data_IF_456124296356
#
_entry.id   IF_456124296356
#
_cell.length_a   1.000
_cell.length_b   1.000
_cell.length_c   1.000
_cell.angle_alpha   90.00
_cell.angle_beta   90.00
_cell.angle_gamma   90.00
#
_symmetry.space_group_name_H-M   'P 1'
#
loop_
_entity.id
_entity.type
_entity.pdbx_description
1 polymer ?
#
# COMPACT_ATOMS: atom_id res chain seq x y z
N UNK A 1 14.59 -5.51 -7.37
CA UNK A 1 12.83 -5.11 -8.11
C UNK A 1 13.17 -3.57 -7.98
N UNK A 2 12.83 -2.80 -7.12
CA UNK A 2 12.89 -1.44 -7.13
C UNK A 2 14.38 -0.99 -6.39
N UNK A 3 14.96 -0.05 -7.23
CA UNK A 3 15.94 0.93 -6.20
C UNK A 3 15.86 2.67 -6.39
N UNK A 4 16.07 3.23 -5.28
CA UNK A 4 15.95 4.40 -5.31
C UNK A 4 16.85 5.02 -5.35
N UNK A 5 17.95 6.17 -5.85
CA UNK A 5 18.48 7.44 -5.71
C UNK A 5 18.28 8.58 -5.59
N UNK A 6 19.06 9.27 -4.42
CA UNK A 6 18.57 10.16 -3.78
C UNK A 6 17.35 10.63 -4.34
N UNK A 7 15.77 10.00 -3.95
CA UNK A 7 14.50 10.19 -4.05
C UNK A 7 14.50 11.45 -3.28
N UNK A 8 13.82 12.65 -3.62
CA UNK A 8 12.97 13.22 -3.14
C UNK A 8 11.46 13.97 -3.18
N UNK A 9 10.92 14.40 -2.59
CA UNK A 9 9.53 15.24 -2.78
C UNK A 9 9.24 16.36 -1.86
N UNK A 10 8.93 17.43 -2.79
CA UNK A 10 8.87 18.44 -2.04
C UNK A 10 7.40 19.43 -2.46
N UNK A 11 6.51 19.85 -2.02
CA UNK A 11 5.32 20.20 -1.54
C UNK A 11 5.50 22.04 -1.35
N UNK A 12 5.52 23.29 -2.19
CA UNK A 12 5.58 24.42 -2.19
C UNK A 12 6.53 24.54 -0.78
N UNK A 13 7.92 24.12 -1.05
CA UNK A 13 9.02 24.17 -0.60
C UNK A 13 9.49 23.45 0.86
N UNK A 14 7.77 22.64 1.00
CA UNK A 14 8.03 21.99 2.13
C UNK A 14 8.62 20.43 1.85
N UNK A 15 9.67 20.19 1.90
CA UNK A 15 10.42 18.37 1.78
C UNK A 15 9.51 17.46 2.54
N UNK A 16 8.63 16.59 1.69
CA UNK A 16 7.18 15.89 2.62
C UNK A 16 7.60 14.51 2.52
N UNK A 17 9.40 14.20 1.60
CA UNK A 17 10.01 12.94 1.57
C UNK A 17 11.48 13.20 1.11
N UNK A 18 12.36 12.47 1.89
CA UNK A 18 13.74 12.01 1.90
C UNK A 18 14.95 10.67 1.72
N UNK A 19 14.48 10.15 0.74
CA UNK A 19 15.18 8.74 0.90
C UNK A 19 16.89 8.71 -0.22
N UNK A 20 17.62 8.68 0.17
CA UNK A 20 18.60 9.12 -0.03
C UNK A 20 19.27 7.40 -0.95
N UNK A 21 19.06 6.37 -0.32
CA UNK A 21 19.01 5.31 -1.03
C UNK A 21 17.99 4.11 -0.43
N UNK A 22 17.65 3.16 -1.18
CA UNK A 22 16.67 2.06 -0.90
C UNK A 22 16.86 1.01 -1.84
N UNK A 23 16.76 -0.32 -1.75
CA UNK A 23 16.93 -1.56 -2.29
C UNK A 23 15.83 -2.22 -1.88
N UNK A 24 15.21 -2.78 -2.79
CA UNK A 24 14.23 -3.29 -2.57
C UNK A 24 14.19 -4.84 -3.75
N UNK A 25 14.97 -6.01 -3.14
CA UNK A 25 15.01 -7.13 -3.81
C UNK A 25 13.93 -7.80 -4.78
N UNK A 26 13.75 -8.25 -6.10
CA UNK A 26 13.18 -9.20 -6.26
C UNK A 26 12.84 -10.64 -5.05
N UNK A 27 11.12 -10.80 -5.18
CA UNK A 27 10.52 -11.68 -4.15
C UNK A 27 10.14 -11.00 -2.76
N UNK A 28 11.01 -10.14 -2.26
CA UNK A 28 11.38 -9.79 -0.64
C UNK A 28 9.62 -9.41 -0.24
N UNK A 29 8.91 -9.90 0.65
CA UNK A 29 7.87 -9.05 1.52
C UNK A 29 8.33 -7.41 2.33
N UNK A 30 8.13 -6.88 1.76
CA UNK A 30 8.49 -5.31 2.31
C UNK A 30 7.35 -4.81 3.06
N UNK A 31 7.27 -3.92 4.31
CA UNK A 31 6.81 -3.46 5.26
C UNK A 31 6.77 -2.00 5.16
N UNK A 32 6.35 -0.46 4.76
CA UNK A 32 6.87 0.50 5.10
C UNK A 32 5.76 1.18 6.37
N UNK A 33 6.21 1.40 7.39
CA UNK A 33 5.47 1.31 8.80
C UNK A 33 5.69 3.29 8.74
N UNK A 34 4.73 3.60 9.39
CA UNK A 34 4.76 4.76 9.81
C UNK A 34 3.79 5.67 10.03
N UNK A 35 3.61 6.26 11.18
CA UNK A 35 2.72 7.19 11.54
C UNK A 35 1.75 8.37 10.25
N UNK A 36 0.68 8.51 10.71
CA UNK A 36 -0.14 9.33 9.40
C UNK A 36 0.63 10.49 9.42
N UNK A 37 1.12 10.73 7.20
CA UNK A 37 1.77 11.90 7.43
C UNK A 37 3.44 11.93 7.36
N UNK A 38 3.45 10.48 7.63
CA UNK A 38 5.56 10.27 7.51
C UNK A 38 5.86 10.01 6.06
N UNK A 39 4.58 9.93 4.54
CA UNK A 39 5.33 10.16 4.04
C UNK A 39 5.00 8.38 2.72
N UNK A 40 4.28 7.35 3.76
CA UNK A 40 4.29 6.53 2.69
C UNK A 40 3.39 6.63 1.37
N UNK A 41 2.41 7.08 1.51
CA UNK A 41 1.68 7.14 0.09
C UNK A 41 2.05 7.67 -0.45
N UNK A 42 3.20 9.19 -0.40
CA UNK A 42 3.82 9.86 -1.07
C UNK A 42 4.90 8.87 -1.70
N UNK A 43 5.68 8.26 -1.09
CA UNK A 43 6.42 7.25 -1.82
C UNK A 43 5.91 6.53 -2.68
N UNK A 44 4.74 5.54 -2.08
CA UNK A 44 4.17 4.64 -2.70
C UNK A 44 4.01 5.27 -4.38
N UNK A 45 3.38 6.48 -4.26
CA UNK A 45 2.93 7.48 -5.52
C UNK A 45 3.99 7.07 -6.38
N UNK A 46 5.38 8.07 -5.96
CA UNK A 46 6.74 7.87 -6.86
C UNK A 46 6.91 6.85 -7.46
N UNK A 47 6.67 5.66 -6.51
CA UNK A 47 7.35 4.39 -6.95
C UNK A 47 5.91 3.46 -8.51
N UNK A 48 4.81 4.04 -8.47
CA UNK A 48 3.73 4.46 -9.36
C UNK A 48 3.35 5.51 -10.32
N UNK A 49 4.73 6.40 -10.44
CA UNK A 49 4.71 7.58 -11.40
C UNK A 49 3.24 7.92 -11.19
N UNK A 50 2.62 8.09 -10.07
CA UNK A 50 1.61 8.99 -9.95
C UNK A 50 1.70 10.61 -9.54
N UNK A 51 2.99 10.77 -9.24
CA UNK A 51 3.71 12.00 -9.02
C UNK A 51 4.63 11.89 -9.44
N UNK A 52 5.56 13.20 -9.70
CA UNK A 52 6.94 13.41 -10.28
C UNK A 52 7.83 13.77 -9.29
N UNK A 53 8.95 13.06 -8.64
CA UNK A 53 10.10 13.22 -7.62
C UNK A 53 10.45 14.88 -7.95
N UNK A 54 10.70 15.63 -7.36
CA UNK A 54 11.46 16.47 -6.88
C UNK A 54 12.87 16.79 -7.11
N UNK A 55 13.77 15.25 -6.94
CA UNK A 55 15.14 15.07 -7.36
C UNK A 55 14.87 13.65 -7.35
N UNK A 56 16.52 13.08 -7.71
CA UNK A 56 16.24 11.85 -7.49
C UNK A 56 15.60 11.27 -8.69
N UNK A 57 15.63 9.29 -8.32
CA UNK A 57 14.81 8.95 -9.28
C UNK A 57 14.29 7.31 -8.37
N UNK A 58 13.28 6.51 -8.91
CA UNK A 58 13.41 5.26 -8.96
C UNK A 58 13.08 4.18 -10.22
N UNK A 59 14.17 3.47 -9.98
CA UNK A 59 13.74 2.18 -11.26
C UNK A 59 13.69 1.10 -10.72
N UNK A 60 12.90 0.54 -11.77
CA UNK A 60 12.23 -0.97 -11.60
C UNK A 60 12.97 -1.48 -12.47
N UNK A 61 13.28 -2.74 -12.03
CA UNK A 61 14.11 -3.73 -13.09
C UNK A 61 15.22 -2.99 -13.47
N UNK A 62 16.00 -2.33 -12.36
CA UNK A 62 16.81 -1.08 -13.20
C UNK A 62 16.65 -0.17 -14.59
N UNK A 63 15.30 -0.08 -14.91
CA UNK A 63 14.64 1.13 -15.70
C UNK A 63 13.94 2.02 -15.08
N UNK A 64 14.35 3.67 -15.54
CA UNK A 64 13.44 4.57 -14.46
C UNK A 64 12.12 4.02 -15.09
N UNK A 65 10.78 4.74 -13.68
CA UNK A 65 9.41 4.46 -13.61
C UNK A 65 9.05 5.67 -13.79
N UNK A 66 9.69 6.68 -13.65
CA UNK A 66 9.15 8.29 -14.54
C UNK A 66 8.91 8.18 -15.71
N UNK A 67 7.77 8.79 -16.60
CA UNK A 67 7.97 8.48 -17.91
C UNK A 67 7.90 7.26 -18.52
N UNK A 68 7.63 6.07 -18.18
CA UNK A 68 7.87 5.00 -19.02
C UNK A 68 6.71 3.99 -18.43
N UNK A 69 6.30 3.36 -18.98
CA UNK A 69 5.15 2.15 -19.03
C UNK A 69 5.57 0.40 -19.09
N UNK A 70 6.73 0.38 -18.64
CA UNK A 70 7.86 -0.68 -18.76
C UNK A 70 7.24 -1.71 -17.48
N UNK A 71 6.99 -0.72 -16.44
CA UNK A 71 7.11 -1.50 -15.44
C UNK A 71 5.33 -1.80 -14.87
N UNK A 72 4.15 -1.45 -15.65
CA UNK A 72 3.33 -1.21 -15.84
C UNK A 72 2.54 -2.79 -16.25
N UNK A 73 3.46 -3.50 -16.78
CA UNK A 73 2.96 -4.77 -17.48
C UNK A 73 2.75 -5.80 -16.58
N UNK A 74 3.89 -5.58 -15.08
CA UNK A 74 4.27 -6.00 -14.08
C UNK A 74 4.01 -5.84 -12.49
N UNK A 75 3.58 -4.83 -12.91
CA UNK A 75 3.26 -4.28 -11.10
C UNK A 75 1.25 -4.22 -11.47
N UNK A 76 0.83 -4.83 -9.96
CA UNK A 76 -0.51 -4.45 -9.25
C UNK A 76 -0.11 -3.71 -8.22
N UNK A 77 -1.18 -2.77 -8.48
CA UNK A 77 -1.33 -2.06 -7.12
C UNK A 77 -2.60 -1.60 -6.71
N UNK A 78 -2.87 -1.32 -5.20
CA UNK A 78 -4.09 -0.76 -5.22
C UNK A 78 -3.59 0.29 -3.89
N UNK A 79 -3.83 1.79 -4.56
CA UNK A 79 -3.24 2.61 -3.51
C UNK A 79 -5.05 3.22 -2.37
N UNK A 80 -5.55 3.56 -3.44
CA UNK A 80 -7.04 4.26 -2.90
C UNK A 80 -8.09 3.87 -3.14
N UNK A 81 -9.34 3.55 -2.76
CA UNK A 81 -10.82 3.43 -3.70
C UNK A 81 -10.84 4.38 -4.13
N UNK A 82 -10.51 5.36 -4.31
CA UNK A 82 -10.85 6.34 -5.47
C UNK A 82 -10.06 6.17 -6.53
N UNK A 83 -9.39 5.18 -6.50
CA UNK A 83 -8.61 4.78 -8.22
C UNK A 83 -9.52 3.67 -8.63
N UNK A 84 -10.62 3.02 -7.93
CA UNK A 84 -11.63 2.49 -8.77
C UNK A 84 -12.60 2.92 -9.37
N UNK A 85 -12.91 1.92 -10.60
CA UNK A 85 -13.95 2.76 -11.42
C UNK A 85 -15.32 2.52 -10.62
N UNK A 86 -16.01 3.17 -10.06
CA UNK A 86 -16.94 2.95 -9.12
C UNK A 86 -18.63 2.97 -9.78
N UNK A 87 -18.72 3.16 -10.90
CA UNK A 87 -20.15 2.51 -11.74
C UNK A 87 -19.88 1.61 -12.18
N UNK A 88 -19.10 0.88 -12.20
CA UNK A 88 -18.86 -0.49 -12.59
C UNK A 88 -19.42 -1.51 -11.39
N UNK A 89 -20.22 -2.27 -11.97
CA UNK A 89 -20.06 -3.58 -10.96
C UNK A 89 -18.90 -4.32 -10.47
N UNK A 90 -18.41 -5.19 -9.25
CA UNK A 90 -16.85 -5.90 -9.23
C UNK A 90 -16.98 -6.68 -10.38
N UNK A 91 -17.93 -7.53 -10.80
CA UNK A 91 -17.89 -8.30 -11.67
C UNK A 91 -17.31 -7.47 -12.75
N UNK A 92 -17.71 -6.26 -13.41
CA UNK A 92 -17.60 -6.00 -14.62
C UNK A 92 -15.91 -5.15 -14.50
N UNK A 93 -15.52 -4.67 -13.12
CA UNK A 93 -14.50 -3.88 -13.20
C UNK A 93 -13.29 -5.16 -13.50
N UNK A 94 -13.89 -6.89 -12.39
CA UNK A 94 -12.69 -7.55 -12.77
C UNK A 94 -12.63 -8.00 -14.34
N UNK A 95 -13.79 -8.15 -15.05
CA UNK A 95 -13.65 -8.25 -16.53
C UNK A 95 -12.65 -7.40 -17.24
N UNK A 96 -12.69 -6.02 -17.12
CA UNK A 96 -12.23 -4.98 -17.85
C UNK A 96 -10.89 -5.08 -17.19
N UNK A 97 -10.27 -5.01 -15.84
CA UNK A 97 -9.19 -5.41 -15.65
C UNK A 97 -8.64 -6.62 -16.53
N UNK A 98 -8.64 -7.67 -15.81
CA UNK A 98 -8.56 -8.69 -16.97
C UNK A 98 -8.78 -8.76 -18.34
N UNK A 99 -9.60 -7.86 -19.25
CA UNK A 99 -8.71 -7.33 -20.59
C UNK A 99 -7.39 -6.86 -21.05
N UNK A 100 -7.23 -5.76 -19.79
CA UNK A 100 -6.06 -4.76 -20.17
C UNK A 100 -4.93 -6.15 -19.88
N UNK A 101 -4.97 -6.75 -19.35
CA UNK A 101 -3.71 -7.91 -18.79
C UNK A 101 -3.80 -9.47 -19.82
N UNK A 102 -4.80 -9.06 -21.22
CA UNK A 102 -4.96 -10.41 -21.99
C UNK A 102 -5.75 -11.65 -21.16
N UNK A 103 -6.25 -11.55 -19.92
CA UNK A 103 -6.72 -12.77 -19.26
C UNK A 103 -8.22 -12.95 -20.10
N UNK A 104 -8.01 -13.93 -20.27
CA UNK A 104 -9.74 -14.75 -21.23
C UNK A 104 -10.76 -14.57 -19.80
N UNK A 105 -11.92 -15.16 -20.25
CA UNK A 105 -13.15 -14.79 -19.35
C UNK A 105 -13.48 -16.29 -18.43
N UNK A 106 -12.96 -17.42 -19.34
CA UNK A 106 -12.69 -18.65 -18.21
C UNK A 106 -11.76 -18.47 -17.34
N UNK A 107 -10.49 -17.93 -17.83
CA UNK A 107 -9.03 -17.62 -16.80
C UNK A 107 -9.11 -16.64 -15.90
N UNK A 108 -10.04 -15.71 -15.83
CA UNK A 108 -10.46 -14.87 -14.73
C UNK A 108 -11.99 -15.58 -13.77
N UNK A 109 -12.35 -16.36 -14.72
CA UNK A 109 -13.35 -16.80 -13.97
C UNK A 109 -12.39 -17.89 -12.91
N UNK A 110 -11.54 -18.81 -12.97
CA UNK A 110 -10.90 -19.46 -12.37
C UNK A 110 -9.91 -18.49 -10.89
N UNK A 111 -9.23 -17.28 -11.57
CA UNK A 111 -8.16 -17.05 -10.87
C UNK A 111 -9.09 -15.95 -9.64
N UNK A 112 -10.54 -15.70 -9.81
CA UNK A 112 -11.41 -15.57 -8.73
C UNK A 112 -12.08 -15.92 -7.92
N UNK A 113 -11.52 -17.40 -7.99
CA UNK A 113 -11.64 -18.44 -7.08
C UNK A 113 -10.86 -18.04 -5.93
N UNK A 114 -9.83 -18.11 -6.15
CA UNK A 114 -8.45 -17.84 -5.14
C UNK A 114 -8.88 -16.56 -4.21
N UNK A 115 -9.72 -15.75 -4.50
CA UNK A 115 -10.27 -14.73 -3.36
C UNK A 115 -11.76 -15.24 -3.03
N UNK A 116 -12.31 -16.82 -2.90
CA UNK A 116 -13.48 -16.68 -2.57
C UNK A 116 -13.40 -16.43 -0.88
N UNK A 117 -12.76 -17.51 -0.37
CA UNK A 117 -13.15 -17.14 1.28
C UNK A 117 -12.40 -15.38 1.71
N UNK A 118 -11.86 -14.74 0.88
CA UNK A 118 -11.67 -13.34 1.52
C UNK A 118 -12.65 -12.56 1.05
N UNK A 119 -13.36 -12.78 -0.09
CA UNK A 119 -15.06 -11.90 -0.48
C UNK A 119 -15.59 -12.27 -0.14
N UNK A 120 -15.79 -13.40 1.20
CA UNK A 120 -17.01 -13.85 1.91
C UNK A 120 -18.33 -13.85 1.38
N UNK A 121 -18.64 -14.21 0.17
CA UNK A 121 -19.59 -14.24 -0.62
C UNK A 121 -20.38 -12.61 -0.24
N UNK A 122 -19.22 -11.21 -0.39
CA UNK A 122 -20.39 -9.92 -0.36
C UNK A 122 -19.70 -9.26 -2.18
N UNK A 123 -18.60 -10.11 -2.54
CA UNK A 123 -18.21 -9.29 -3.29
C UNK A 123 -19.00 -9.86 -4.63
N UNK A 124 -18.54 -11.28 -5.48
CA UNK A 124 -19.72 -11.69 -6.35
C UNK A 124 -20.82 -11.42 -6.18
N UNK A 125 -21.48 -11.44 -7.49
CA UNK A 125 -23.01 -12.24 -7.65
C UNK A 125 -24.17 -11.06 -6.96
N UNK A 126 -23.55 -9.64 -6.77
CA UNK A 126 -24.26 -8.37 -6.34
C UNK A 126 -24.35 -7.85 -7.52
N UNK A 127 -25.73 -7.35 -7.71
CA UNK A 127 -25.82 -6.16 -9.24
C UNK A 127 -25.30 -4.53 -8.09
N UNK A 128 -24.39 -4.61 -7.49
CA UNK A 128 -23.84 -3.65 -7.33
C UNK A 128 -23.07 -2.77 -7.49
N UNK A 129 -22.91 -1.20 -7.84
CA UNK A 129 -21.83 -0.87 -8.40
C UNK A 129 -20.48 -0.56 -6.95
N UNK A 130 -19.65 -0.44 -7.87
CA UNK A 130 -18.35 -0.41 -6.68
C UNK A 130 -18.56 0.64 -5.53
N UNK A 131 -19.03 1.62 -6.25
CA UNK A 131 -19.40 2.74 -5.10
C UNK A 131 -20.13 2.49 -4.10
N UNK A 132 -21.28 2.04 -4.50
CA UNK A 132 -22.12 1.53 -3.09
C UNK A 132 -21.63 0.48 -2.75
N UNK A 133 -20.71 -0.10 -2.62
CA UNK A 133 -19.97 -0.94 -1.20
C UNK A 133 -19.68 -0.66 -0.03
N UNK A 134 -19.62 -1.20 0.81
CA UNK A 134 -18.50 -0.59 2.13
C UNK A 134 -17.12 -0.26 1.72
N UNK A 135 -16.40 0.55 2.58
CA UNK A 135 -15.19 0.76 2.15
C UNK A 135 -14.63 -0.32 2.18
N UNK A 136 -14.60 -1.56 3.06
CA UNK A 136 -13.66 -2.56 3.07
C UNK A 136 -14.48 -3.61 2.13
N UNK A 137 -15.63 -3.42 1.22
CA UNK A 137 -15.61 -4.07 0.40
C UNK A 137 -14.78 -3.63 -1.09
N UNK A 138 -14.68 -1.94 -1.07
CA UNK A 138 -14.17 -1.61 -2.45
C UNK A 138 -12.52 -1.83 -2.17
N UNK A 139 -12.16 -2.01 -1.05
CA UNK A 139 -11.17 -2.32 -0.61
C UNK A 139 -10.36 -3.87 -1.19
N UNK A 140 -11.24 -4.70 -0.78
CA UNK A 140 -11.83 -6.26 -1.31
C UNK A 140 -11.53 -6.30 -2.99
N UNK A 141 -12.35 -5.41 -3.69
CA UNK A 141 -12.39 -5.41 -5.17
C UNK A 141 -10.99 -4.76 -5.55
N UNK A 142 -10.86 -3.85 -4.86
CA UNK A 142 -9.07 -3.09 -5.22
C UNK A 142 -8.09 -3.79 -5.67
N UNK A 143 -7.82 -4.90 -4.08
CA UNK A 143 -6.59 -5.59 -4.17
C UNK A 143 -6.89 -6.59 -4.89
N UNK A 144 -8.13 -7.60 -5.00
CA UNK A 144 -8.62 -8.36 -6.05
C UNK A 144 -7.70 -8.09 -7.25
N UNK A 145 -8.43 -7.06 -8.24
CA UNK A 145 -7.84 -6.59 -9.40
C UNK A 145 -6.29 -6.19 -9.36
N UNK A 146 -6.07 -6.03 -8.45
CA UNK A 146 -4.11 -5.79 -8.44
C UNK A 146 -3.75 -7.29 -9.07
N UNK A 147 -4.18 -8.00 -8.54
CA UNK A 147 -3.67 -9.60 -8.51
C UNK A 147 -4.20 -10.38 -9.77
N UNK A 148 -5.49 -9.96 -10.60
CA UNK A 148 -5.47 -10.43 -11.70
C UNK A 148 -4.51 -10.78 -12.76
N UNK A 149 -3.74 -9.79 -12.67
CA UNK A 149 -2.73 -9.71 -14.19
C UNK A 149 -1.27 -10.84 -13.98
N UNK A 150 -1.60 -11.39 -12.32
CA UNK A 150 -0.59 -11.85 -12.04
C UNK A 150 0.73 -11.35 -11.76
N UNK A 151 1.07 -10.40 -11.04
CA UNK A 151 2.25 -9.12 -11.18
C UNK A 151 3.54 -9.63 -10.63
N UNK A 152 4.76 -9.24 -10.72
CA UNK A 152 5.53 -9.63 -10.37
C UNK A 152 6.35 -8.42 -9.05
N UNK A 153 5.45 -7.54 -9.20
CA UNK A 153 5.46 -6.85 -8.00
C UNK A 153 4.04 -5.88 -7.55
N UNK A 154 3.45 -6.01 -6.20
CA UNK A 154 2.44 -5.85 -5.74
C UNK A 154 2.82 -4.64 -4.72
N UNK A 155 1.78 -3.66 -4.98
CA UNK A 155 1.81 -2.41 -3.97
C UNK A 155 0.85 -2.48 -3.27
N UNK A 156 0.77 -2.40 -2.23
CA UNK A 156 -1.04 -2.07 -1.17
C UNK A 156 -0.56 -1.32 -0.18
N UNK A 157 -1.04 0.06 -0.42
CA UNK A 157 -1.03 1.13 0.41
C UNK A 157 -2.46 1.24 1.06
N UNK A 158 -2.17 0.78 2.71
CA UNK A 158 -2.70 0.68 3.91
C UNK A 158 -3.44 -0.22 3.75
N UNK A 159 -3.68 -1.63 3.26
CA UNK A 159 -4.44 -2.35 2.86
C UNK A 159 -5.57 -3.05 3.66
N UNK A 160 -4.74 -3.06 5.29
CA UNK A 160 -5.92 -3.88 6.38
C UNK A 160 -6.88 -2.63 7.08
N UNK A 161 -6.38 -1.19 6.77
CA UNK A 161 -7.39 -0.46 7.17
C UNK A 161 -8.61 -0.43 6.74
N UNK A 162 -9.76 -0.08 7.55
CA UNK A 162 -11.32 -0.41 7.55
C UNK A 162 -11.97 -1.48 6.86
N UNK A 163 -10.88 -2.80 7.18
CA UNK A 163 -11.43 -3.96 6.97
C UNK A 163 -11.52 -4.38 8.94
N UNK A 164 -12.92 -5.53 8.54
CA UNK A 164 -13.22 -6.13 9.98
C UNK A 164 -12.49 -6.86 10.22
N UNK A 165 -11.88 -7.55 11.67
CA UNK A 165 -11.05 -8.66 11.92
C UNK A 165 -11.27 -9.75 11.32
N UNK A 166 -12.33 -10.00 10.64
CA UNK A 166 -12.20 -11.30 9.70
C UNK A 166 -12.01 -11.17 8.67
N UNK A 167 -11.92 -10.26 7.78
CA UNK A 167 -11.23 -9.72 6.26
C UNK A 167 -9.80 -9.22 6.54
N UNK A 168 -8.80 -8.87 7.73
CA UNK A 168 -7.79 -8.63 7.90
C UNK A 168 -7.31 -9.82 7.92
N UNK A 169 -7.76 -11.22 9.01
CA UNK A 169 -7.42 -12.49 9.29
C UNK A 169 -7.01 -13.08 7.80
N UNK A 170 -8.44 -13.02 6.40
CA UNK A 170 -8.36 -13.63 5.32
C UNK A 170 -7.54 -12.72 4.48
N UNK A 171 -6.88 -11.50 4.45
CA UNK A 171 -6.05 -10.94 3.92
C UNK A 171 -4.41 -11.17 3.82
N UNK A 172 -4.24 -10.91 5.35
CA UNK A 172 -3.07 -11.71 5.77
C UNK A 172 -2.90 -13.46 5.55
N UNK A 173 -3.79 -14.45 5.31
CA UNK A 173 -3.84 -15.23 5.07
C UNK A 173 -3.37 -15.39 3.15
N UNK A 174 -4.24 -14.42 2.40
CA UNK A 174 -4.03 -14.33 0.82
C UNK A 174 -2.62 -13.95 0.92
N UNK A 175 -2.03 -12.96 1.61
CA UNK A 175 -0.69 -12.47 1.43
C UNK A 175 0.73 -13.44 1.43
N UNK A 176 -0.10 -14.29 2.84
CA UNK A 176 0.69 -16.06 2.83
C UNK A 176 1.08 -16.81 1.81
N UNK A 177 0.00 -16.58 1.09
CA UNK A 177 -0.35 -18.02 0.04
C UNK A 177 0.04 -17.40 -1.20
N UNK A 178 0.16 -15.93 -1.24
CA UNK A 178 1.34 -15.20 -2.43
C UNK A 178 2.42 -16.32 -2.96
N UNK A 179 3.08 -16.11 -4.45
CA UNK A 179 3.75 -17.18 -4.88
C UNK A 179 5.10 -16.36 -3.98
N UNK A 180 6.38 -16.95 -3.62
CA UNK A 180 7.60 -16.48 -2.85
C UNK A 180 8.54 -15.45 -3.98
N UNK A 181 8.35 -15.72 -5.58
CA UNK A 181 8.92 -14.73 -6.42
C UNK A 181 8.20 -13.29 -7.02
N UNK A 182 7.35 -13.36 -6.10
CA UNK A 182 6.49 -11.86 -5.78
C UNK A 182 6.77 -10.94 -4.87
N UNK A 183 7.73 -9.54 -5.48
CA UNK A 183 7.68 -8.86 -4.61
C UNK A 183 6.43 -8.23 -4.21
N UNK A 184 6.67 -7.95 -2.93
CA UNK A 184 5.19 -7.56 -2.31
C UNK A 184 5.75 -6.67 -1.43
N UNK A 185 4.58 -5.12 -1.41
CA UNK A 185 5.10 -3.69 -0.81
C UNK A 185 3.89 -3.37 -0.13
N UNK A 186 3.91 -2.97 1.48
CA UNK A 186 2.68 -2.95 2.13
C UNK A 186 3.16 -1.83 3.15
N UNK A 187 2.05 -1.03 2.80
CA UNK A 187 2.39 0.39 4.12
C UNK A 187 0.97 0.45 4.95
N UNK A 188 1.50 0.37 6.23
CA UNK A 188 0.45 0.47 7.26
C UNK A 188 1.34 1.28 8.25
N UNK A 189 0.70 1.96 9.38
CA UNK A 189 0.40 2.44 10.62
C UNK A 189 0.23 1.37 11.45
N UNK A 190 0.17 0.51 11.39
CA UNK A 190 0.06 -0.65 12.82
C UNK A 190 1.01 -1.82 12.34
N UNK A 191 1.62 -1.94 13.50
CA UNK A 191 3.03 -2.84 13.46
C UNK A 191 2.77 -4.16 13.43
N UNK A 192 1.62 -4.36 13.58
CA UNK A 192 1.25 -6.27 13.80
C UNK A 192 0.92 -6.72 12.50
N UNK A 193 0.18 -5.88 11.82
CA UNK A 193 -0.06 -6.25 10.48
C UNK A 193 1.22 -6.45 9.20
N UNK A 194 1.89 -5.45 9.29
CA UNK A 194 3.42 -5.82 9.16
C UNK A 194 4.08 -6.76 9.42
N UNK A 195 4.43 -6.78 10.85
CA UNK A 195 5.52 -8.28 11.34
C UNK A 195 4.95 -9.17 11.18
N UNK A 196 4.02 -9.28 10.85
CA UNK A 196 3.07 -10.89 10.49
C UNK A 196 3.01 -11.22 9.07
N UNK A 197 3.22 -10.49 8.09
CA UNK A 197 3.25 -10.51 6.25
C UNK A 197 4.70 -10.11 5.97
N UNK A 198 5.33 -9.35 6.25
CA UNK A 198 6.54 -8.72 6.16
C UNK A 198 7.85 -9.50 6.72
N UNK A 199 8.76 -9.70 5.84
CA UNK A 199 10.55 -9.94 6.07
C UNK A 199 11.14 -8.96 6.19
N UNK A 200 11.09 -8.03 5.68
CA UNK A 200 11.71 -6.51 6.21
C UNK A 200 10.56 -5.38 6.45
N UNK A 201 11.06 -4.74 7.24
CA UNK A 201 10.21 -4.00 7.94
C UNK A 201 11.61 -1.98 7.25
N UNK A 202 10.61 -1.27 6.91
CA UNK A 202 11.42 0.11 6.91
C UNK A 202 10.51 0.93 7.92
N UNK A 203 10.90 2.03 8.67
CA UNK A 203 10.07 2.79 9.29
C UNK A 203 10.90 4.40 8.86
N UNK A 204 9.81 4.66 8.36
CA UNK A 204 9.87 5.86 7.57
C UNK A 204 8.79 7.20 8.95
N UNK A 205 9.30 8.27 9.31
CA UNK A 205 8.98 9.18 9.95
C UNK A 205 9.46 10.45 9.61
N UNK A 206 8.43 11.45 9.11
CA UNK A 206 8.76 12.84 8.78
C UNK A 206 9.52 12.73 7.44
N UNK A 207 9.02 11.49 6.15
CA UNK A 207 9.89 11.62 5.23
C UNK A 207 10.99 10.70 4.70
N UNK A 208 11.66 10.25 6.25
CA UNK A 208 13.08 10.04 6.25
C UNK A 208 12.62 8.43 7.06
N UNK A 209 13.52 7.53 6.14
CA UNK A 209 14.03 6.43 6.82
C UNK A 209 14.64 6.48 8.27
N UNK A 210 14.33 6.02 9.29
CA UNK A 210 14.93 5.64 10.37
C UNK A 210 15.48 4.58 11.07
N UNK A 211 14.55 3.14 10.14
CA UNK A 211 15.28 2.52 11.18
C UNK A 211 14.99 1.30 9.92
N UNK A 212 16.10 -0.15 9.36
CA UNK A 212 15.73 -0.48 8.09
C UNK A 212 16.04 -2.14 8.84
N UNK A 213 14.71 -2.84 8.73
CA UNK A 213 15.40 -4.76 9.85
C UNK A 213 14.51 -5.62 9.67
N UNK A 214 15.20 -6.65 9.36
CA UNK A 214 14.37 -7.85 9.16
C UNK A 214 13.80 -8.48 10.08
N UNK A 215 12.91 -9.03 9.75
CA UNK A 215 11.63 -9.18 11.10
C UNK A 215 11.81 -10.99 11.13
N UNK A 216 11.77 -10.52 12.75
CA UNK A 216 12.02 -11.90 13.84
C UNK A 216 11.15 -11.71 14.73
N UNK A 217 11.04 -12.54 15.82
CA UNK A 217 9.98 -12.84 17.02
C UNK A 217 9.98 -11.86 17.57
N UNK A 218 10.80 -10.89 18.06
CA UNK A 218 11.20 -9.55 18.65
C UNK A 218 10.78 -8.05 17.90
N UNK A 219 10.80 -8.22 16.72
CA UNK A 219 10.68 -6.74 15.71
C UNK A 219 9.73 -6.37 16.44
N UNK A 220 8.40 -6.88 16.82
CA UNK A 220 7.19 -6.30 17.24
C UNK A 220 7.32 -5.22 18.43
N UNK A 221 7.69 -5.87 19.27
CA UNK A 221 8.20 -5.19 20.74
C UNK A 221 9.18 -4.43 20.46
N UNK A 222 9.82 -4.46 20.06
CA UNK A 222 11.32 -3.01 19.57
C UNK A 222 10.57 -2.22 18.89
N UNK A 223 9.91 -2.49 17.97
CA UNK A 223 8.98 -1.30 17.40
C UNK A 223 8.10 -0.73 18.21
N UNK A 224 7.06 -1.50 18.84
CA UNK A 224 6.61 -0.72 20.13
C UNK A 224 7.18 -0.15 20.89
N UNK A 225 8.27 -0.70 21.58
CA UNK A 225 8.66 0.20 22.55
C UNK A 225 9.37 1.51 21.60
N UNK A 226 9.66 1.48 20.38
CA UNK A 226 10.72 2.46 19.63
C UNK A 226 9.53 3.87 19.44
N UNK A 227 8.34 3.23 19.07
CA UNK A 227 6.89 4.37 19.21
C UNK A 227 6.61 4.83 19.73
N UNK A 228 6.45 4.13 21.63
CA UNK A 228 6.44 4.78 22.71
C UNK A 228 7.46 5.59 23.04
N UNK A 229 8.29 5.31 23.23
CA UNK A 229 9.26 6.84 23.53
C UNK A 229 9.39 8.11 22.54
N UNK A 230 9.24 7.89 21.04
CA UNK A 230 8.73 8.93 20.37
C UNK A 230 7.32 9.75 20.87
N UNK A 231 6.57 9.35 21.39
CA UNK A 231 5.44 9.85 21.96
C UNK A 231 5.25 10.52 23.34
N UNK A 232 6.16 10.01 24.09
CA UNK A 232 6.91 10.50 25.68
C UNK A 232 7.45 11.72 25.13
N UNK A 233 8.50 11.74 24.17
CA UNK A 233 9.84 13.02 24.12
C UNK A 233 8.31 14.45 22.75
N UNK A 234 7.59 14.04 22.39
CA UNK A 234 6.68 15.33 21.83
C UNK A 234 5.82 15.68 22.52
N UNK A 235 6.16 16.59 23.37
CA UNK A 235 5.45 17.35 24.72
C UNK A 235 4.19 18.48 23.60
N UNK A 236 3.36 18.07 24.65
CA UNK A 236 1.50 18.31 24.15
C UNK A 236 1.79 20.22 23.60
N UNK A 237 2.09 20.17 22.39
CA UNK A 237 2.18 21.41 21.78
C UNK A 237 0.91 21.70 21.14
N UNK A 238 0.12 21.64 21.78
CA UNK A 238 -1.35 21.88 20.09
C UNK A 238 -2.56 22.33 21.62
N UNK A 239 -2.82 22.73 22.75
CA UNK A 239 -4.26 23.24 23.34
C UNK A 239 -3.90 24.58 23.87
N UNK A 240 -3.46 25.93 23.41
CA UNK A 240 -3.91 26.94 23.86
C UNK A 240 -4.00 28.00 22.43
N UNK A 241 -5.10 27.93 21.94
CA UNK A 241 -5.33 29.58 20.99
C UNK A 241 -6.94 28.63 20.54
N UNK A 242 -7.86 29.34 21.74
CA UNK A 242 -9.06 29.32 21.30
C UNK A 242 -10.23 29.58 22.87
N UNK A 243 -9.84 31.22 23.24
CA UNK A 243 -10.62 31.53 23.87
C UNK A 243 -10.15 32.91 24.05
N UNK A 244 -11.40 33.91 23.94
CA UNK A 244 -11.36 35.15 24.30
C UNK A 244 -11.24 36.53 22.67
N UNK A 245 -12.64 36.52 21.75
CA UNK A 245 -12.53 38.00 21.79
C UNK A 245 -13.97 38.08 21.48
N UNK A 246 -15.10 37.72 22.62
CA UNK A 246 -16.40 38.57 22.39
C UNK A 246 -16.60 39.62 23.87
N UNK A 247 -16.34 41.17 23.67
CA UNK A 247 -16.89 42.19 24.12
C UNK A 247 -15.81 43.43 23.79
N UNK A 248 -16.71 43.80 23.01
CA UNK A 248 -17.23 45.19 22.79
C UNK A 248 -18.00 46.02 21.05
#
# INVERSE_FOLDING_TARGET
>A
MITIHNLSKSYKNVEVLRIPELNIPQGESFGLVGNNGAGKTTLFSLLLDLIQPSSGEVLSKEQPVARSEHWKSYTGAYVDENFLIGFLTPQEYFEFVGKLYGVGKGELEERLKDFDTFFNGEILDRKKYIRDLSKGNQKKVGIAAALIGQPELLILDEPFANLDPSSQIQLKQLIKELPDNLTVLISSHDLTHVTEVCERIVVLEKGEIIKDIRTEATTLNELEAYFSKIREEEPATSEMTGANADSE
#
